data_IF_857866255366
#
_entry.id   IF_857866255366
#
_cell.length_a   1.000
_cell.length_b   1.000
_cell.length_c   1.000
_cell.angle_alpha   90.00
_cell.angle_beta   90.00
_cell.angle_gamma   90.00
#
_symmetry.space_group_name_H-M   'P 1'
#
loop_
_entity.id
_entity.type
_entity.pdbx_description
1 polymer ?
#
# COMPACT_ATOMS: atom_id res chain seq x y z
N UNK A 1 -1.82 -10.68 -19.40
CA UNK A 1 -1.41 -9.77 -18.34
C UNK A 1 -0.21 -10.56 -18.39
N UNK A 2 1.24 -9.40 -18.38
CA UNK A 2 2.16 -9.54 -18.19
C UNK A 2 2.45 -10.01 -17.42
N UNK A 3 2.66 -11.40 -16.53
CA UNK A 3 2.91 -11.87 -15.49
C UNK A 3 4.98 -11.85 -15.41
N UNK A 4 5.13 -12.02 -16.57
CA UNK A 4 7.09 -11.81 -16.60
C UNK A 4 7.51 -10.98 -15.94
N UNK A 5 6.51 -9.59 -16.29
CA UNK A 5 7.21 -8.29 -15.30
C UNK A 5 7.18 -8.24 -14.09
N UNK A 6 6.40 -9.24 -13.37
CA UNK A 6 6.24 -9.36 -12.21
C UNK A 6 7.36 -10.08 -11.27
N UNK A 7 7.76 -11.08 -12.46
CA UNK A 7 9.14 -12.17 -12.17
C UNK A 7 10.13 -11.21 -12.40
N UNK A 8 10.66 -10.43 -13.14
CA UNK A 8 11.38 -9.39 -13.47
C UNK A 8 12.25 -8.38 -12.58
N UNK A 9 11.14 -8.19 -12.15
CA UNK A 9 11.02 -6.61 -11.20
C UNK A 9 10.01 -6.67 -9.98
N UNK A 10 9.76 -7.93 -9.45
CA UNK A 10 9.47 -8.16 -8.50
C UNK A 10 8.22 -7.13 -8.00
N UNK A 11 7.53 -6.48 -8.90
CA UNK A 11 6.09 -5.96 -8.65
C UNK A 11 5.15 -5.38 -9.96
N UNK A 12 4.15 -5.38 -9.82
CA UNK A 12 2.90 -5.30 -11.14
C UNK A 12 2.39 -4.11 -10.78
N UNK A 13 1.72 -3.14 -11.82
CA UNK A 13 0.90 -2.33 -11.58
C UNK A 13 -0.29 -2.83 -12.84
N UNK A 14 -1.64 -2.58 -11.80
CA UNK A 14 -2.37 -2.96 -12.81
C UNK A 14 -3.94 -2.37 -12.47
N UNK A 15 -3.97 -1.62 -14.00
CA UNK A 15 -5.55 -0.89 -14.21
C UNK A 15 -6.70 -1.33 -14.38
N UNK A 16 -7.80 -0.95 -14.11
CA UNK A 16 -9.26 -1.36 -14.59
C UNK A 16 -8.67 -2.77 -13.45
N UNK A 17 -8.55 -3.35 -12.59
CA UNK A 17 -7.67 -4.69 -11.79
C UNK A 17 -9.92 -5.70 -11.84
N UNK A 18 -10.42 -4.37 -10.98
CA UNK A 18 -11.97 -5.16 -10.28
C UNK A 18 -12.86 -4.97 -11.82
N UNK A 19 -13.98 -6.01 -11.99
CA UNK A 19 -15.43 -5.19 -12.69
C UNK A 19 -15.50 -4.09 -11.91
N UNK A 20 -15.81 -3.44 -13.10
CA UNK A 20 -16.59 -1.70 -13.07
C UNK A 20 -17.78 -1.46 -11.95
N UNK A 21 -18.66 -2.61 -11.53
CA UNK A 21 -19.66 -2.22 -10.44
C UNK A 21 -19.43 -2.53 -8.97
N UNK A 22 -17.98 -3.85 -9.28
CA UNK A 22 -17.64 -4.45 -7.96
C UNK A 22 -16.70 -2.93 -7.28
N UNK A 23 -16.00 -2.29 -8.25
CA UNK A 23 -15.16 -1.18 -8.02
C UNK A 23 -15.65 -0.32 -7.20
N UNK A 24 -16.86 0.35 -7.96
CA UNK A 24 -18.06 1.16 -7.38
C UNK A 24 -18.25 0.84 -6.18
N UNK A 25 -18.84 -0.88 -5.64
CA UNK A 25 -19.13 -0.79 -4.74
C UNK A 25 -18.05 -0.70 -4.10
N UNK A 26 -17.11 -1.25 -3.82
CA UNK A 26 -15.88 -0.93 -2.97
C UNK A 26 -15.40 0.64 -2.52
N UNK A 27 -15.53 1.14 -3.50
CA UNK A 27 -15.60 2.68 -3.39
C UNK A 27 -16.56 3.08 -2.63
N UNK A 28 -17.61 3.10 -2.67
CA UNK A 28 -18.76 3.57 -1.94
C UNK A 28 -18.79 3.28 -0.50
N UNK A 29 -18.25 2.23 -0.04
CA UNK A 29 -18.27 1.64 1.25
C UNK A 29 -16.89 2.18 1.86
N UNK A 30 -15.95 2.82 0.88
CA UNK A 30 -14.73 3.11 1.28
C UNK A 30 -15.16 4.82 1.74
N UNK A 31 -15.96 5.28 1.25
CA UNK A 31 -16.26 7.04 0.83
C UNK A 31 -17.10 7.30 1.93
N UNK A 32 -18.34 6.27 2.35
CA UNK A 32 -19.09 6.44 3.50
C UNK A 32 -18.87 5.97 4.75
N UNK A 33 -18.26 5.37 4.94
CA UNK A 33 -18.05 4.92 6.44
C UNK A 33 -17.04 6.08 7.05
N UNK A 34 -17.70 6.16 8.58
CA UNK A 34 -17.59 7.17 9.41
C UNK A 34 -16.59 6.91 10.41
N UNK A 35 -16.02 5.77 10.56
CA UNK A 35 -15.53 5.01 12.00
C UNK A 35 -14.17 5.20 11.60
N UNK A 36 -13.25 6.38 11.26
CA UNK A 36 -12.28 6.22 11.18
C UNK A 36 -10.83 7.03 12.32
N UNK A 37 -10.56 5.81 12.73
CA UNK A 37 -9.38 5.42 13.46
C UNK A 37 -8.01 6.84 13.50
N UNK A 38 -7.46 7.85 13.59
CA UNK A 38 -6.14 8.32 13.65
C UNK A 38 -5.43 7.92 13.86
N UNK A 39 -4.43 6.91 13.55
CA UNK A 39 -2.83 7.07 13.78
C UNK A 39 -1.78 8.46 13.64
N UNK A 40 -1.52 8.63 14.41
CA UNK A 40 -0.27 9.50 14.59
C UNK A 40 0.87 8.98 15.50
N UNK A 41 1.64 8.19 14.62
CA UNK A 41 2.49 7.41 15.10
C UNK A 41 3.82 7.18 15.15
N UNK A 42 4.88 7.88 16.17
CA UNK A 42 6.02 8.18 16.80
C UNK A 42 6.52 7.02 17.06
N UNK A 43 7.66 5.96 16.16
CA UNK A 43 8.27 4.90 16.73
C UNK A 43 9.39 5.09 16.65
N UNK A 44 10.21 5.29 17.61
CA UNK A 44 11.52 5.12 18.32
C UNK A 44 12.50 3.63 17.67
N UNK A 45 11.46 2.54 18.19
CA UNK A 45 12.91 1.29 18.28
C UNK A 45 12.66 0.29 17.02
N UNK A 46 11.35 0.62 16.18
CA UNK A 46 11.46 -0.62 15.04
C UNK A 46 12.39 -0.60 13.75
N UNK A 47 12.56 0.54 13.48
CA UNK A 47 13.60 1.08 12.38
C UNK A 47 15.12 0.33 12.44
N UNK A 48 15.93 0.72 13.87
CA UNK A 48 16.91 -0.27 13.93
C UNK A 48 17.39 -1.21 13.76
N UNK A 49 16.23 -2.19 13.99
CA UNK A 49 16.75 -3.70 13.51
C UNK A 49 16.28 -3.48 12.02
N UNK A 50 15.55 -3.09 10.86
CA UNK A 50 15.31 -2.71 9.56
C UNK A 50 16.22 -1.89 8.91
N UNK A 51 16.79 -0.75 9.42
CA UNK A 51 17.88 -0.14 8.60
C UNK A 51 18.87 -0.42 8.89
N UNK A 52 19.28 -1.33 9.76
CA UNK A 52 20.95 -1.83 10.42
C UNK A 52 21.42 -2.34 8.64
N UNK A 53 21.24 -2.70 7.79
CA UNK A 53 21.14 -3.01 6.51
C UNK A 53 21.15 -2.59 5.51
N UNK A 54 20.96 -1.20 5.63
CA UNK A 54 20.36 -0.37 4.61
C UNK A 54 20.79 1.36 5.05
N UNK A 55 21.62 1.70 6.24
CA UNK A 55 22.19 2.84 6.76
C UNK A 55 22.86 3.76 5.64
N UNK A 56 23.48 3.20 4.97
CA UNK A 56 23.82 4.09 3.39
C UNK A 56 22.32 4.93 2.95
N UNK A 57 21.38 5.30 3.04
CA UNK A 57 20.12 5.52 2.72
C UNK A 57 19.56 6.50 3.59
N UNK A 58 19.94 6.34 4.77
CA UNK A 58 19.57 7.09 6.46
C UNK A 58 20.76 7.73 7.10
N UNK A 59 20.28 8.97 6.73
CA UNK A 59 21.76 9.63 7.72
C UNK A 59 21.67 9.94 8.98
N UNK A 60 21.11 9.32 9.83
CA UNK A 60 20.78 9.31 11.18
C UNK A 60 19.95 8.65 11.99
N UNK A 61 20.88 7.51 12.52
CA UNK A 61 20.74 6.82 13.79
C UNK A 61 19.49 7.12 14.53
N UNK A 62 19.32 8.33 15.45
CA UNK A 62 18.42 8.94 15.94
C UNK A 62 17.07 9.13 14.90
N UNK A 63 16.80 9.29 13.63
CA UNK A 63 15.64 9.36 13.34
C UNK A 63 14.62 8.81 13.47
N UNK A 64 13.52 9.75 14.42
CA UNK A 64 12.47 9.22 14.54
C UNK A 64 11.28 8.88 13.25
N UNK A 65 11.20 7.53 13.34
CA UNK A 65 9.73 7.38 12.51
C UNK A 65 8.53 7.53 12.33
N UNK A 66 7.74 8.23 12.12
CA UNK A 66 6.73 9.19 11.78
C UNK A 66 5.83 8.07 10.83
N UNK A 67 4.48 8.04 11.04
CA UNK A 67 2.98 7.62 10.39
C UNK A 67 1.93 8.36 10.97
N UNK A 68 1.21 8.95 10.07
CA UNK A 68 0.39 9.72 10.06
C UNK A 68 -0.58 9.47 8.96
N UNK A 69 -1.56 8.60 9.87
CA UNK A 69 -2.91 7.90 8.67
C UNK A 69 -4.24 7.91 9.43
N UNK A 70 -5.29 7.44 8.90
CA UNK A 70 -7.07 6.79 9.53
C UNK A 70 -6.67 5.45 9.27
N UNK A 71 -7.10 4.48 10.00
CA UNK A 71 -7.46 3.27 9.93
C UNK A 71 -8.95 2.93 9.83
N UNK A 72 -9.26 1.70 9.72
CA UNK A 72 -10.75 1.74 9.61
C UNK A 72 -11.04 -0.22 9.90
N UNK A 73 -10.84 -0.67 11.18
CA UNK A 73 -10.87 -2.02 11.64
C UNK A 73 -12.45 -2.23 11.26
N UNK A 74 -12.92 -1.57 11.57
CA UNK A 74 -14.98 -2.41 10.84
C UNK A 74 -14.80 -2.38 9.48
N UNK A 75 -14.27 -1.92 8.73
CA UNK A 75 -13.91 -1.95 7.17
C UNK A 75 -13.54 -3.47 6.88
N UNK A 76 -12.20 -3.70 7.63
CA UNK A 76 -11.36 -4.72 7.19
C UNK A 76 -11.69 -5.97 7.87
N UNK A 77 -13.04 -6.03 8.64
CA UNK A 77 -13.40 -7.21 9.15
C UNK A 77 -15.25 -7.04 8.46
N UNK A 78 -15.70 -6.05 7.36
CA UNK A 78 -17.03 -6.40 6.66
C UNK A 78 -16.44 -7.22 5.87
N UNK A 79 -18.18 -8.36 5.73
CA UNK A 79 -18.52 -9.29 5.60
C UNK A 79 -18.25 -8.79 3.99
N UNK A 80 -19.30 -7.87 2.75
CA UNK A 80 -18.75 -7.48 1.83
C UNK A 80 -17.33 -7.15 1.65
N UNK A 81 -16.36 -6.64 2.28
CA UNK A 81 -15.20 -6.38 1.88
C UNK A 81 -14.20 -7.61 1.75
N UNK A 82 -14.35 -8.62 2.60
CA UNK A 82 -13.98 -10.20 2.82
C UNK A 82 -14.33 -10.86 1.35
N UNK A 83 -15.59 -10.76 0.80
CA UNK A 83 -16.31 -11.06 -0.30
C UNK A 83 -15.63 -10.40 -1.34
N UNK A 84 -15.51 -9.49 -1.62
CA UNK A 84 -14.71 -8.89 -2.73
C UNK A 84 -13.27 -9.33 -2.52
N UNK A 85 -12.67 -8.99 -1.70
CA UNK A 85 -11.55 -9.57 -1.35
C UNK A 85 -10.75 -11.50 -1.94
N UNK A 86 -11.75 -12.29 -1.20
CA UNK A 86 -12.40 -13.54 -1.69
C UNK A 86 -12.43 -13.56 -3.14
N UNK A 87 -13.02 -13.13 -4.05
CA UNK A 87 -13.88 -13.38 -5.21
C UNK A 87 -12.75 -12.90 -6.14
N UNK A 88 -12.03 -11.51 -5.80
CA UNK A 88 -10.83 -11.10 -6.65
C UNK A 88 -9.69 -10.80 -6.69
N UNK A 89 -8.86 -10.98 -4.91
CA UNK A 89 -7.79 -10.35 -5.43
C UNK A 89 -7.06 -11.77 -4.56
N UNK A 90 -7.25 -12.26 -4.25
CA UNK A 90 -7.22 -14.09 -3.93
C UNK A 90 -6.59 -15.21 -4.83
N UNK A 91 -7.05 -15.02 -5.97
CA UNK A 91 -6.86 -15.80 -7.19
C UNK A 91 -5.70 -14.75 -8.05
N UNK A 92 -5.39 -13.18 -8.25
CA UNK A 92 -4.20 -12.92 -8.02
C UNK A 92 -2.98 -13.32 -7.38
N UNK A 93 -3.16 -13.11 -5.87
CA UNK A 93 -2.55 -13.51 -5.02
C UNK A 93 -1.34 -14.62 -5.16
N UNK A 94 -2.39 -15.85 -5.32
CA UNK A 94 -2.18 -16.82 -5.78
C UNK A 94 -1.29 -17.39 -6.94
N UNK A 95 -1.75 -16.36 -8.24
CA UNK A 95 -1.16 -16.81 -9.45
C UNK A 95 0.61 -15.75 -9.51
N UNK A 96 0.23 -14.50 -8.26
CA UNK A 96 1.73 -13.82 -8.29
C UNK A 96 2.62 -14.90 -7.13
N UNK A 97 2.60 -15.64 -6.11
CA UNK A 97 2.98 -16.10 -5.48
C UNK A 97 3.67 -17.55 -5.97
N UNK A 98 4.69 -17.87 -5.28
CA UNK A 98 5.02 -19.37 -5.51
C UNK A 98 4.85 -20.32 -4.68
N UNK A 99 4.72 -20.23 -3.93
CA UNK A 99 3.45 -21.17 -2.72
C UNK A 99 1.98 -20.75 -2.47
N UNK A 100 1.50 -21.44 -2.29
CA UNK A 100 -0.11 -21.45 -1.69
C UNK A 100 -0.28 -21.04 -0.51
N UNK A 101 -0.92 -19.56 -0.79
CA UNK A 101 -1.08 -18.47 0.47
C UNK A 101 -2.20 -18.81 1.26
N UNK A 102 -1.91 -19.10 2.31
CA UNK A 102 -3.01 -19.67 3.26
C UNK A 102 -3.83 -18.68 4.26
N UNK A 103 -3.21 -17.69 4.34
CA UNK A 103 -3.71 -16.39 5.24
C UNK A 103 -3.89 -15.24 4.61
N UNK A 104 -4.66 -14.27 4.72
CA UNK A 104 -4.63 -12.70 4.10
C UNK A 104 -5.07 -11.93 5.30
N UNK A 105 -4.04 -10.92 5.38
CA UNK A 105 -4.11 -9.53 6.42
C UNK A 105 -5.05 -8.23 5.01
N UNK A 106 -6.21 -7.85 5.26
CA UNK A 106 -6.58 -6.27 4.93
C UNK A 106 -6.50 -5.62 5.93
N UNK A 107 -6.02 -3.99 5.50
CA UNK A 107 -6.40 -3.05 5.58
C UNK A 107 -6.95 -1.77 5.32
N UNK A 108 -7.48 -1.36 5.74
CA UNK A 108 -8.48 0.20 5.48
C UNK A 108 -7.54 1.42 5.61
N UNK A 109 -6.88 1.94 5.12
CA UNK A 109 -6.44 3.15 5.13
C UNK A 109 -6.71 4.91 4.38
N UNK A 110 -6.76 5.80 5.00
CA UNK A 110 -7.42 7.04 4.77
C UNK A 110 -6.48 7.99 4.92
N UNK A 111 -6.05 8.87 4.09
CA UNK A 111 -4.99 9.80 4.25
C UNK A 111 -5.71 11.01 3.59
N UNK A 112 -5.59 11.91 4.63
CA UNK A 112 -5.66 13.17 4.65
C UNK A 112 -5.20 14.42 4.71
N UNK A 113 -4.98 15.84 4.67
CA UNK A 113 -4.01 16.51 4.74
C UNK A 113 -3.16 16.52 6.11
N UNK A 114 -1.84 16.49 6.06
CA UNK A 114 -0.37 16.31 6.47
C UNK A 114 -0.23 14.80 7.05
N UNK A 115 -1.29 13.93 6.25
CA UNK A 115 -0.66 12.35 6.45
C UNK A 115 0.25 12.08 5.61
N UNK A 116 1.00 10.82 5.92
CA UNK A 116 2.01 10.79 5.29
C UNK A 116 2.35 9.10 6.24
N UNK A 117 3.49 8.19 5.29
CA UNK A 117 3.92 7.08 5.93
C UNK A 117 5.16 7.24 5.34
N UNK A 118 6.11 7.46 6.37
CA UNK A 118 7.71 7.40 6.00
C UNK A 118 8.03 5.86 5.55
N UNK A 119 9.45 5.82 4.86
CA UNK A 119 9.96 4.98 4.43
C UNK A 119 9.79 3.77 4.94
N UNK A 120 9.95 2.52 4.84
CA UNK A 120 9.36 1.24 5.63
C UNK A 120 9.47 0.29 5.03
N UNK A 121 9.73 -0.68 4.98
CA UNK A 121 9.37 -2.63 4.85
C UNK A 121 8.42 -3.39 5.14
N UNK A 122 7.84 -4.06 4.18
CA UNK A 122 6.73 -4.99 4.62
C UNK A 122 7.05 -6.48 4.49
N UNK A 123 8.08 -6.94 4.83
CA UNK A 123 8.76 -7.97 4.74
C UNK A 123 8.26 -8.94 5.38
N UNK A 124 8.38 -8.71 6.41
CA UNK A 124 7.78 -9.43 7.68
C UNK A 124 6.14 -9.58 7.89
N UNK A 125 5.80 -8.83 7.06
CA UNK A 125 4.20 -8.91 7.28
C UNK A 125 3.11 -9.94 6.32
N UNK A 126 3.72 -9.69 4.90
CA UNK A 126 3.61 -11.11 4.09
C UNK A 126 4.48 -11.21 2.61
N UNK A 127 3.68 -12.54 1.95
CA UNK A 127 5.01 -13.10 1.22
C UNK A 127 5.10 -11.65 -0.14
N UNK A 128 3.55 -11.68 -0.56
CA UNK A 128 3.01 -10.81 -1.33
C UNK A 128 2.20 -9.83 -1.14
N UNK A 129 2.74 -8.25 -1.26
CA UNK A 129 1.32 -7.33 -1.07
C UNK A 129 0.93 -6.73 -1.80
N UNK A 130 -0.77 -6.00 -1.73
CA UNK A 130 -1.32 -5.18 -2.58
C UNK A 130 -2.06 -3.96 -2.24
N UNK A 131 -1.39 -3.04 -2.82
CA UNK A 131 -2.33 -1.85 -2.33
C UNK A 131 -3.38 -1.32 -3.42
N UNK A 132 -4.71 -1.02 -3.24
CA UNK A 132 -5.51 -1.05 -4.00
C UNK A 132 -6.23 0.66 -3.85
N UNK A 133 -6.32 1.04 -5.16
CA UNK A 133 -6.92 2.98 -5.00
C UNK A 133 -8.23 3.04 -5.60
N UNK A 134 -8.77 3.81 -4.97
CA UNK A 134 -10.09 4.35 -5.45
C UNK A 134 -9.97 6.05 -6.18
N UNK A 135 -9.29 5.99 -6.52
CA UNK A 135 -9.11 7.75 -7.37
C UNK A 135 -9.30 8.10 -8.41
N UNK A 136 -10.54 8.43 -8.82
CA UNK A 136 -10.68 9.18 -9.90
C UNK A 136 -10.21 10.15 -10.40
N UNK A 137 -10.02 10.95 -10.01
CA UNK A 137 -9.11 12.07 -9.91
C UNK A 137 -8.01 12.46 -8.67
N UNK A 138 -6.77 12.34 -8.77
CA UNK A 138 -6.01 12.84 -7.94
C UNK A 138 -4.49 13.87 -8.63
N UNK A 139 -4.32 14.85 -8.11
CA UNK A 139 -3.38 15.54 -9.16
C UNK A 139 -2.35 15.82 -8.13
N UNK A 140 -1.31 15.35 -9.09
CA UNK A 140 0.16 15.33 -8.97
C UNK A 140 0.93 15.48 -7.52
N UNK A 141 0.59 17.36 -7.81
CA UNK A 141 1.07 18.18 -6.77
C UNK A 141 0.13 17.81 -5.37
N UNK A 142 -0.71 17.33 -5.49
CA UNK A 142 -1.33 17.16 -3.90
C UNK A 142 -0.45 15.77 -2.89
N UNK A 143 0.57 15.17 -3.62
CA UNK A 143 1.29 14.36 -2.57
C UNK A 143 0.50 12.92 -2.45
N UNK A 144 0.71 12.33 -1.48
CA UNK A 144 -0.18 11.14 -1.04
C UNK A 144 0.28 10.46 -1.94
N UNK A 145 1.92 10.56 -2.69
CA UNK A 145 1.67 9.04 -3.75
C UNK A 145 2.84 8.46 -3.14
N UNK A 146 2.55 7.20 -3.45
CA UNK A 146 3.71 6.44 -2.92
C UNK A 146 4.71 5.79 -3.55
N UNK A 147 6.33 5.89 -3.05
CA UNK A 147 7.19 5.82 -3.88
C UNK A 147 7.85 4.31 -3.47
N UNK A 148 8.36 3.70 -4.63
CA UNK A 148 8.78 2.31 -4.23
C UNK A 148 10.49 2.28 -4.83
N UNK A 149 11.11 2.11 -4.08
CA UNK A 149 12.06 2.24 -4.61
C UNK A 149 12.44 0.53 -4.52
N UNK A 150 13.69 0.40 -5.20
CA UNK A 150 14.23 -0.46 -5.63
C UNK A 150 15.79 -1.11 -4.78
N UNK A 151 15.93 -2.27 -4.59
CA UNK A 151 16.90 -2.93 -3.84
C UNK A 151 18.73 -2.49 -4.24
N UNK A 152 18.31 -3.05 -5.11
CA UNK A 152 19.56 -2.29 -6.36
C UNK A 152 19.79 -0.93 -7.00
N UNK A 153 19.05 -0.14 -6.49
CA UNK A 153 19.37 1.44 -7.34
C UNK A 153 18.65 2.62 -6.56
N UNK A 154 20.13 2.85 -5.67
CA UNK A 154 19.48 3.77 -4.35
C UNK A 154 18.54 5.04 -5.01
N UNK A 155 19.29 5.07 -6.69
CA UNK A 155 18.79 6.16 -6.94
C UNK A 155 17.46 6.71 -7.76
N UNK A 156 17.30 5.82 -7.79
CA UNK A 156 15.67 5.40 -8.48
C UNK A 156 14.48 4.65 -7.61
N UNK A 157 13.69 5.81 -7.30
CA UNK A 157 12.35 5.59 -7.65
C UNK A 157 11.12 5.47 -7.97
N UNK A 158 10.40 4.35 -7.67
CA UNK A 158 9.00 4.27 -8.99
C UNK A 158 7.51 5.45 -8.20
N UNK A 159 7.47 5.85 -8.83
CA UNK A 159 6.46 6.50 -8.27
C UNK A 159 5.10 6.00 -8.53
N UNK A 160 4.19 6.07 -7.85
CA UNK A 160 2.73 4.94 -7.38
C UNK A 160 1.55 5.96 -7.76
N UNK A 161 0.73 6.79 -8.95
CA UNK A 161 0.12 7.59 -8.17
C UNK A 161 -1.40 6.91 -7.95
N UNK A 162 -2.01 7.35 -6.95
CA UNK A 162 -3.22 6.92 -6.83
C UNK A 162 -4.56 7.45 -7.80
N UNK A 163 -5.07 5.97 -8.38
CA UNK A 163 -5.80 6.02 -9.29
C UNK A 163 -6.99 4.76 -9.38
N UNK A 164 -8.17 5.09 -9.86
CA UNK A 164 -9.50 4.56 -9.19
C UNK A 164 -8.99 3.01 -10.18
N UNK A 165 -9.80 2.04 -9.58
CA UNK A 165 -9.42 0.47 -10.14
C UNK A 165 -8.14 0.14 -10.48
N UNK A 166 -7.15 0.98 -9.72
CA UNK A 166 -5.81 0.11 -9.59
C UNK A 166 -5.19 -0.59 -8.68
N UNK A 167 -4.34 -1.79 -9.01
CA UNK A 167 -3.92 -2.18 -8.30
C UNK A 167 -2.42 -2.59 -8.50
N UNK A 168 -1.77 -2.77 -7.12
CA UNK A 168 -0.47 -2.75 -7.28
C UNK A 168 0.08 -4.17 -6.46
N UNK A 169 0.28 -5.02 -7.09
CA UNK A 169 0.92 -6.03 -6.35
C UNK A 169 3.07 -5.78 -6.10
N UNK A 170 3.58 -6.12 -4.95
CA UNK A 170 5.04 -6.34 -4.52
C UNK A 170 5.28 -7.78 -4.24
N UNK A 171 6.16 -8.35 -4.08
CA UNK A 171 6.95 -9.58 -4.27
C UNK A 171 7.99 -9.03 -2.79
N UNK A 172 7.48 -9.02 -1.77
CA UNK A 172 8.37 -9.07 -0.43
C UNK A 172 9.05 -10.07 0.27
N UNK A 173 8.34 -10.99 -0.51
CA UNK A 173 9.37 -12.39 -0.18
C UNK A 173 11.06 -12.54 -1.32
N UNK A 174 11.19 -12.34 -1.90
CA UNK A 174 11.74 -12.27 -3.29
C UNK A 174 12.66 -11.18 -3.37
N UNK A 175 12.03 -10.00 -2.94
CA UNK A 175 12.77 -8.67 -3.41
C UNK A 175 12.55 -8.03 -2.18
N UNK A 176 13.62 -6.48 -2.13
CA UNK A 176 13.58 -5.99 -0.71
C UNK A 176 12.97 -4.84 -1.57
N UNK A 177 11.72 -3.77 -0.85
CA UNK A 177 11.14 -2.51 -1.54
C UNK A 177 11.14 -1.43 -0.60
N UNK A 178 11.81 -0.66 0.08
CA UNK A 178 11.13 0.29 0.75
C UNK A 178 10.60 1.01 0.13
N UNK A 179 9.41 1.63 0.46
CA UNK A 179 8.80 2.23 0.42
C UNK A 179 8.51 3.47 1.24
N UNK A 180 7.43 4.20 0.44
CA UNK A 180 6.97 5.78 1.25
C UNK A 180 5.28 5.88 1.20
N UNK A 181 5.13 6.83 1.52
CA UNK A 181 4.11 7.91 1.12
C UNK A 181 4.20 9.07 1.36
N UNK A 182 4.38 9.93 0.19
CA UNK A 182 5.00 11.48 0.67
C UNK A 182 3.71 12.15 1.80
N UNK A 183 4.20 13.00 1.96
CA UNK A 183 2.54 13.70 2.79
C UNK A 183 1.35 14.28 1.73
N UNK A 184 0.29 14.27 1.82
CA UNK A 184 -0.60 14.70 1.60
C UNK A 184 -0.78 16.11 1.76
N UNK A 185 -0.74 17.10 0.41
CA UNK A 185 -0.41 18.11 0.72
C UNK A 185 -1.55 19.22 2.01
N UNK A 186 -1.57 20.27 2.52
CA UNK A 186 -2.66 21.08 2.72
C UNK A 186 -4.06 21.30 2.17
N UNK A 187 -3.77 21.91 0.88
CA UNK A 187 -4.58 22.34 -0.19
C UNK A 187 -4.83 21.29 -1.36
N UNK A 188 -4.90 19.46 -0.76
CA UNK A 188 -5.11 18.60 -1.51
C UNK A 188 -7.15 18.61 -1.12
N UNK A 189 -8.02 18.63 -2.55
CA UNK A 189 -9.02 18.54 -1.90
C UNK A 189 -9.94 17.20 -2.03
N UNK A 190 -9.62 16.18 -2.29
CA UNK A 190 -9.71 14.94 -1.88
C UNK A 190 -8.65 13.93 -0.57
N UNK A 191 -9.10 13.43 -0.40
CA UNK A 191 -8.57 12.34 0.50
C UNK A 191 -8.31 11.20 0.13
N UNK A 192 -6.72 10.66 0.20
CA UNK A 192 -6.61 9.24 -0.24
C UNK A 192 -7.02 8.03 0.56
N UNK A 193 -7.81 7.62 -0.17
CA UNK A 193 -8.37 6.09 0.00
C UNK A 193 -7.30 4.79 -0.34
N UNK A 194 -7.19 3.91 0.27
CA UNK A 194 -6.18 2.96 -0.27
C UNK A 194 -6.65 1.62 0.59
N UNK A 195 -7.53 0.33 -0.24
CA UNK A 195 -7.27 -1.04 0.57
C UNK A 195 -5.77 -1.53 0.64
N UNK A 196 -4.74 -2.17 1.59
CA UNK A 196 -3.79 -2.67 1.76
C UNK A 196 -4.33 -3.96 1.56
N UNK A 197 -3.35 -5.58 1.72
CA UNK A 197 -3.26 -6.69 2.06
C UNK A 197 -2.23 -7.19 1.72
N UNK A 198 -1.61 -8.08 2.71
CA UNK A 198 -0.86 -9.34 2.39
C UNK A 198 -1.30 -10.60 2.66
N UNK A 199 -0.36 -11.38 1.55
CA UNK A 199 -0.96 -12.89 1.80
C UNK A 199 0.35 -13.04 2.12
N UNK A 200 0.32 -14.42 2.57
CA UNK A 200 1.76 -15.34 3.36
C UNK A 200 1.13 -16.77 3.47
#
# INVERSE_FOLDING_TARGET
MKLDKFVENGYIIIDDFLPLDVAHQLEYMFTEHENWELLDQVREKHYGEFLKTDLEHFPDENEVYTAKFWRNEELESNENVEIIFENHFIDMFNKLSESELTKFDIRCYKMDNGCHYRQHMDDWVGDIGCMYYFHKRWVWDWGGITYLGLEDDSDSVIPIFPKFNRAVFSNHKKYRFPHFVSHVADYAKETRLSLISFGK
#
